data_IF_734590817062
#
_entry.id   IF_734590817062
#
_cell.length_a   1.000
_cell.length_b   1.000
_cell.length_c   1.000
_cell.angle_alpha   90.00
_cell.angle_beta   90.00
_cell.angle_gamma   90.00
#
_symmetry.space_group_name_H-M   'P 1'
#
loop_
_entity.id
_entity.type
_entity.pdbx_description
1 polymer ?
#
# COMPACT_ATOMS: atom_id res chain seq x y z
N UNK A 1 26.77 5.19 9.20
CA UNK A 1 25.46 6.07 8.64
C UNK A 1 25.67 5.30 8.01
N UNK A 2 24.51 3.75 8.12
CA UNK A 2 23.82 3.11 6.67
C UNK A 2 22.74 3.82 6.17
N UNK A 3 22.52 4.78 5.26
CA UNK A 3 21.59 5.76 4.67
C UNK A 3 20.78 3.96 4.46
N UNK A 4 18.97 3.92 5.18
CA UNK A 4 18.64 2.76 4.66
C UNK A 4 17.83 3.85 3.64
N UNK A 5 18.28 3.64 2.28
CA UNK A 5 17.55 4.15 1.21
C UNK A 5 16.25 3.10 1.11
N UNK A 6 15.08 3.62 0.96
CA UNK A 6 14.21 3.10 0.52
C UNK A 6 14.17 2.01 -0.54
N UNK A 7 14.00 0.83 0.42
CA UNK A 7 13.89 -0.27 -0.64
C UNK A 7 12.37 -0.16 -1.26
N UNK A 8 12.57 0.17 -2.35
CA UNK A 8 11.18 -0.16 -2.74
C UNK A 8 10.82 -1.25 -3.14
N UNK A 9 10.11 -2.39 -3.10
CA UNK A 9 9.54 -3.49 -3.40
C UNK A 9 8.93 -3.22 -4.72
N UNK A 10 9.94 -3.86 -6.10
CA UNK A 10 9.05 -4.28 -7.22
C UNK A 10 7.63 -4.83 -7.03
N UNK A 11 6.51 -4.50 -7.71
CA UNK A 11 4.89 -4.88 -7.95
C UNK A 11 5.27 -6.98 -8.29
N UNK A 12 6.38 -7.23 -8.57
CA UNK A 12 6.53 -8.82 -8.41
C UNK A 12 6.55 -9.21 -7.50
N UNK A 13 7.43 -8.42 -6.65
CA UNK A 13 7.74 -9.20 -5.30
C UNK A 13 6.63 -8.61 -4.48
N UNK A 14 5.99 -7.73 -4.34
CA UNK A 14 4.70 -7.78 -3.39
C UNK A 14 3.91 -8.83 -4.18
N UNK A 15 3.73 -8.97 -5.07
CA UNK A 15 2.68 -9.98 -5.77
C UNK A 15 2.94 -11.27 -5.41
N UNK A 16 4.16 -11.76 -5.65
CA UNK A 16 4.95 -13.02 -5.22
C UNK A 16 4.72 -13.09 -3.64
N UNK A 17 4.79 -11.65 -2.88
CA UNK A 17 4.76 -11.97 -1.41
C UNK A 17 3.47 -12.30 -1.25
N UNK A 18 2.50 -11.47 -1.40
CA UNK A 18 0.89 -11.47 -1.72
C UNK A 18 0.31 -13.29 -2.19
N UNK A 19 1.05 -13.58 -2.86
CA UNK A 19 0.66 -14.95 -3.64
C UNK A 19 0.56 -16.30 -2.54
N UNK A 20 2.11 -15.79 -1.80
CA UNK A 20 2.42 -17.06 -0.53
C UNK A 20 1.64 -16.99 0.65
N UNK A 21 0.59 -16.48 0.86
CA UNK A 21 0.23 -15.99 2.38
C UNK A 21 -1.02 -15.43 2.38
N UNK A 22 -1.54 -14.75 1.38
CA UNK A 22 -2.54 -14.69 1.07
C UNK A 22 -2.93 -13.21 0.52
N UNK A 23 -4.06 -13.12 -0.17
CA UNK A 23 -4.16 -12.13 -0.99
C UNK A 23 -5.13 -11.04 -0.30
N UNK A 24 -3.63 -10.16 0.00
CA UNK A 24 -4.52 -8.96 1.10
C UNK A 24 -3.46 -8.25 1.59
N UNK A 25 -1.57 -8.00 0.82
CA UNK A 25 -0.60 -7.62 0.79
C UNK A 25 -0.53 -6.47 0.15
N UNK A 26 0.24 -5.06 0.63
CA UNK A 26 0.70 -4.19 0.12
C UNK A 26 1.79 -3.81 0.23
N UNK A 27 2.84 -2.82 -0.71
CA UNK A 27 3.41 -2.60 0.40
C UNK A 27 3.25 -0.50 -0.21
N UNK A 28 4.36 -0.06 0.79
CA UNK A 28 4.36 1.41 0.78
C UNK A 28 5.45 1.79 1.68
N UNK A 29 6.02 2.58 1.07
CA UNK A 29 7.33 3.06 1.67
C UNK A 29 8.31 2.73 1.98
N UNK A 30 8.65 1.61 0.91
CA UNK A 30 9.50 0.42 1.24
C UNK A 30 9.42 -0.77 2.35
N UNK A 31 7.83 -0.56 3.00
CA UNK A 31 7.39 -1.57 4.05
C UNK A 31 6.48 -2.41 3.02
N UNK A 32 5.97 -3.61 3.68
CA UNK A 32 5.43 -4.42 3.24
C UNK A 32 4.08 -4.43 4.33
N UNK A 33 2.82 -4.08 4.07
CA UNK A 33 1.91 -4.34 4.97
C UNK A 33 0.92 -5.54 4.88
N UNK A 34 0.44 -6.04 5.91
CA UNK A 34 -0.50 -7.28 5.68
C UNK A 34 -2.19 -6.72 6.41
N UNK A 35 -2.71 -6.11 5.38
CA UNK A 35 -4.42 -6.09 5.39
C UNK A 35 -5.06 -6.99 5.90
N UNK A 36 -4.70 -8.67 6.39
CA UNK A 36 -5.97 -9.10 6.77
C UNK A 36 -6.28 -9.20 8.25
N UNK A 37 -5.51 -8.23 8.94
CA UNK A 37 -6.02 -8.79 10.55
C UNK A 37 -7.02 -7.02 10.40
N UNK A 38 -6.80 -5.82 9.20
CA UNK A 38 -7.57 -4.45 9.18
C UNK A 38 -9.18 -5.21 8.63
N UNK A 39 -8.80 -5.85 7.22
CA UNK A 39 -10.36 -6.63 6.46
C UNK A 39 -11.10 -7.32 7.51
N UNK A 40 -10.70 -8.13 8.66
CA UNK A 40 -11.03 -9.11 9.26
C UNK A 40 -11.47 -7.55 10.59
N UNK A 41 -11.30 -6.43 11.03
CA UNK A 41 -11.85 -5.50 12.09
C UNK A 41 -12.97 -5.07 11.63
N UNK A 42 -12.65 -4.65 10.16
CA UNK A 42 -13.35 -3.38 9.15
C UNK A 42 -14.11 -3.90 8.08
N UNK A 43 -14.68 -5.55 8.15
CA UNK A 43 -15.36 -6.10 7.45
C UNK A 43 -16.59 -5.54 6.82
N UNK A 44 -16.97 -5.01 5.11
CA UNK A 44 -17.94 -4.37 4.48
C UNK A 44 -17.51 -2.86 4.73
N UNK A 45 -16.42 -2.38 5.16
CA UNK A 45 -16.16 -0.90 5.11
C UNK A 45 -15.79 -0.66 3.75
N UNK A 46 -16.55 0.14 3.47
CA UNK A 46 -16.42 0.85 1.92
C UNK A 46 -14.73 2.00 1.96
N UNK A 47 -14.96 2.20 2.82
CA UNK A 47 -13.38 2.91 2.71
C UNK A 47 -12.03 2.34 2.32
N UNK A 48 -11.82 1.05 2.44
CA UNK A 48 -10.93 -0.36 2.23
C UNK A 48 -11.40 -0.75 0.64
N UNK A 49 -11.75 -0.26 0.17
CA UNK A 49 -11.83 -0.48 -1.65
C UNK A 49 -10.91 -0.18 -2.14
N UNK A 50 -10.35 0.97 -1.90
CA UNK A 50 -9.20 1.03 -2.36
C UNK A 50 -7.80 0.24 -2.48
N UNK A 51 -7.57 0.10 -1.57
CA UNK A 51 -6.97 -0.77 -0.75
C UNK A 51 -6.65 -2.42 -0.97
N UNK A 52 -7.81 -2.78 -1.12
CA UNK A 52 -8.24 -4.39 -2.13
C UNK A 52 -7.96 -3.83 -3.31
N UNK A 53 -8.22 -3.07 -3.99
CA UNK A 53 -7.82 -3.12 -5.27
C UNK A 53 -6.34 -2.81 -5.58
N UNK A 54 -5.34 -2.21 -4.86
CA UNK A 54 -4.20 -2.07 -4.84
C UNK A 54 -3.05 -3.08 -3.94
N UNK A 55 -4.22 -4.50 -3.90
CA UNK A 55 -3.31 -5.32 -2.78
C UNK A 55 -2.45 -5.88 -4.09
N UNK A 56 -1.24 -6.46 -3.72
CA UNK A 56 0.24 -6.96 -4.16
C UNK A 56 0.53 -5.85 -5.17
N UNK A 57 -0.06 -4.46 -5.35
CA UNK A 57 0.93 -3.24 -5.88
C UNK A 57 2.05 -2.28 -4.94
N UNK A 58 2.49 -1.70 -4.90
CA UNK A 58 3.01 -0.39 -4.60
C UNK A 58 2.32 0.84 -4.57
N UNK A 59 1.91 1.12 -3.51
CA UNK A 59 0.91 2.66 -2.80
C UNK A 59 1.75 3.46 -2.36
N UNK A 60 3.33 3.25 -2.48
CA UNK A 60 4.02 4.53 -2.09
C UNK A 60 3.61 5.97 -2.72
N UNK A 61 3.26 5.71 -3.86
CA UNK A 61 3.09 7.03 -4.41
C UNK A 61 1.07 7.59 -3.52
N UNK A 62 1.03 7.06 -3.18
CA UNK A 62 -0.05 7.92 -2.38
C UNK A 62 0.69 8.48 -0.88
N UNK A 63 1.82 8.45 -0.97
CA UNK A 63 1.91 8.91 0.63
C UNK A 63 3.12 9.84 0.38
N UNK A 64 3.19 10.76 0.96
CA UNK A 64 4.30 11.93 0.64
C UNK A 64 5.64 11.48 1.52
N UNK A 65 6.74 11.66 0.46
CA UNK A 65 7.72 10.71 0.94
C UNK A 65 8.48 11.68 2.27
N UNK A 66 8.25 13.12 2.37
CA UNK A 66 8.67 13.21 3.76
C UNK A 66 7.67 13.37 4.87
N UNK A 67 6.84 13.42 4.88
CA UNK A 67 6.07 13.01 6.35
C UNK A 67 5.30 11.80 6.51
N UNK A 68 5.51 10.97 5.75
CA UNK A 68 4.89 9.71 5.43
C UNK A 68 3.02 9.63 5.39
N UNK A 69 2.72 11.08 5.87
CA UNK A 69 1.00 11.42 5.45
C UNK A 69 0.65 10.94 3.92
N UNK A 70 -1.05 10.54 4.11
CA UNK A 70 -1.41 10.22 2.66
C UNK A 70 -1.58 12.12 1.20
N UNK A 71 -0.98 11.95 0.72
CA UNK A 71 -0.79 12.87 0.08
C UNK A 71 -1.64 13.00 -0.83
N UNK A 72 -3.09 13.66 -0.74
CA UNK A 72 -3.67 13.73 -2.14
C UNK A 72 -3.30 14.95 -3.45
N UNK A 73 -1.74 14.32 -3.74
CA UNK A 73 -1.46 14.98 -4.80
C UNK A 73 -2.54 15.00 -5.96
N UNK A 74 -2.68 16.41 -6.15
CA UNK A 74 -3.72 17.34 -7.02
C UNK A 74 -4.98 16.47 -7.54
N UNK A 75 -5.93 17.11 -6.49
CA UNK A 75 -7.66 16.34 -6.12
C UNK A 75 -7.55 17.27 -8.03
N UNK A 76 -7.69 17.24 -8.95
CA UNK A 76 -8.08 17.09 -10.77
C UNK A 76 -9.38 16.62 -10.65
N UNK A 77 -9.98 16.84 -9.91
CA UNK A 77 -11.59 15.90 -10.24
C UNK A 77 -11.88 16.13 -11.33
N UNK A 78 -11.73 15.86 -12.74
CA UNK A 78 -12.95 15.90 -13.73
C UNK A 78 -14.84 16.82 -13.25
N UNK A 79 -14.83 18.08 -13.27
CA UNK A 79 -16.29 18.34 -12.79
C UNK A 79 -17.28 17.19 -14.04
#
# INVERSE_FOLDING_TARGET
SAEQRPRYFTAREVAAAAAAAGRHRLSALGCVYDLGPLLRERRGDVTLHPLLDAVGTDVSHWFDPESGDVSWGDRSVPK
#
